data_IF_598969795809
#
_entry.id   IF_598969795809
#
_cell.length_a   1.000
_cell.length_b   1.000
_cell.length_c   1.000
_cell.angle_alpha   90.00
_cell.angle_beta   90.00
_cell.angle_gamma   90.00
#
_symmetry.space_group_name_H-M   'P 1'
#
loop_
_entity.id
_entity.type
_entity.pdbx_description
1 polymer ?
#
# COMPACT_ATOMS: atom_id res chain seq x y z
N UNK A 1 19.71 -6.39 -9.33
CA UNK A 1 20.15 -6.80 -8.26
C UNK A 1 18.61 -6.19 -7.23
N UNK A 2 18.40 -4.99 -8.07
CA UNK A 2 17.11 -3.77 -6.99
C UNK A 2 15.82 -5.20 -7.52
N UNK A 3 15.79 -5.22 -8.48
CA UNK A 3 14.46 -6.28 -9.17
C UNK A 3 14.39 -7.19 -8.54
N UNK A 4 15.41 -8.34 -8.08
CA UNK A 4 15.84 -9.66 -7.29
C UNK A 4 14.66 -9.47 -6.23
N UNK A 5 15.79 -8.31 -5.25
CA UNK A 5 15.05 -7.83 -3.77
C UNK A 5 13.23 -7.86 -3.99
N UNK A 6 13.04 -6.46 -4.97
CA UNK A 6 11.60 -6.61 -5.09
C UNK A 6 10.60 -7.87 -4.80
N UNK A 7 11.35 -8.41 -6.04
CA UNK A 7 10.15 -9.89 -6.47
C UNK A 7 10.46 -10.75 -5.04
N UNK A 8 11.52 -10.77 -4.63
CA UNK A 8 11.52 -11.90 -3.39
C UNK A 8 10.43 -10.75 -2.39
N UNK A 9 10.17 -9.84 -2.22
CA UNK A 9 9.56 -9.60 -1.05
C UNK A 9 8.04 -9.37 -1.72
N UNK A 10 7.83 -9.11 -2.81
CA UNK A 10 6.42 -9.67 -3.11
C UNK A 10 5.74 -11.10 -3.08
N UNK A 11 6.78 -11.98 -3.44
CA UNK A 11 6.47 -13.71 -3.35
C UNK A 11 6.60 -14.01 -2.21
N UNK A 12 7.50 -13.56 -1.00
CA UNK A 12 7.22 -14.03 0.22
C UNK A 12 5.88 -12.97 1.07
N UNK A 13 5.34 -11.85 1.19
CA UNK A 13 4.15 -11.24 1.64
C UNK A 13 3.15 -12.18 0.95
N UNK A 14 2.85 -12.21 -0.59
CA UNK A 14 1.69 -13.10 -0.83
C UNK A 14 1.71 -14.89 -0.38
N UNK A 15 2.76 -15.27 -0.51
CA UNK A 15 2.92 -16.34 0.83
C UNK A 15 1.99 -16.66 1.77
N UNK A 16 2.97 -15.70 2.18
CA UNK A 16 3.07 -15.10 4.29
C UNK A 16 0.99 -14.67 4.64
N UNK A 17 0.51 -14.36 3.54
CA UNK A 17 -0.42 -13.14 3.63
C UNK A 17 -1.75 -13.63 2.37
N UNK A 18 -1.46 -14.26 1.70
CA UNK A 18 -2.45 -14.24 0.57
C UNK A 18 -2.31 -13.57 0.01
N UNK A 19 -3.40 -13.48 -1.50
CA UNK A 19 -3.44 -12.32 -2.23
C UNK A 19 -5.20 -12.24 -2.56
N UNK A 20 -5.49 -10.93 -2.82
CA UNK A 20 -6.66 -10.16 -3.48
C UNK A 20 -7.03 -11.26 -4.78
N UNK A 21 -8.21 -12.29 -5.36
CA UNK A 21 -8.43 -12.60 -6.59
C UNK A 21 -8.83 -11.42 -7.57
N UNK A 22 -8.49 -11.58 -8.80
CA UNK A 22 -8.72 -10.57 -9.58
C UNK A 22 -10.83 -10.89 -9.86
N UNK A 23 -11.66 -9.72 -9.51
CA UNK A 23 -12.67 -10.09 -8.98
C UNK A 23 -13.23 -9.61 -7.82
N UNK A 24 -12.23 -9.73 -7.51
CA UNK A 24 -12.48 -9.75 -5.65
C UNK A 24 -12.31 -8.36 -4.96
N UNK A 25 -11.83 -7.74 -5.65
CA UNK A 25 -11.64 -6.00 -5.71
C UNK A 25 -12.57 -5.64 -4.26
N UNK A 26 -13.79 -5.54 -4.57
CA UNK A 26 -14.70 -4.67 -4.25
C UNK A 26 -15.22 -5.23 -2.51
N UNK A 27 -14.56 -5.85 -1.78
CA UNK A 27 -14.32 -6.46 -0.47
C UNK A 27 -13.40 -5.45 0.59
N UNK A 28 -12.50 -5.08 -0.50
CA UNK A 28 -11.50 -4.64 -0.02
C UNK A 28 -11.26 -2.87 -0.31
N UNK A 29 -12.49 -2.32 -1.19
CA UNK A 29 -12.77 -0.72 -1.88
C UNK A 29 -12.21 0.20 -0.81
N UNK A 30 -12.54 -0.28 0.83
CA UNK A 30 -12.23 0.85 2.07
C UNK A 30 -11.00 0.85 2.02
N UNK A 31 -10.02 0.05 1.75
CA UNK A 31 -8.55 -0.28 1.72
C UNK A 31 -7.99 0.37 0.10
N UNK A 32 -8.84 -0.02 -0.25
CA UNK A 32 -8.00 0.08 -2.11
C UNK A 32 -8.30 1.73 -2.52
N UNK A 33 -9.06 1.97 -2.23
CA UNK A 33 -9.71 3.46 -2.97
C UNK A 33 -8.78 4.68 -1.78
N UNK A 34 -8.16 4.45 -0.46
CA UNK A 34 -7.16 5.47 -0.09
C UNK A 34 -5.96 5.34 -0.46
N UNK A 35 -5.72 4.45 -0.59
CA UNK A 35 -4.40 3.90 -1.59
C UNK A 35 -4.04 4.47 -2.57
N UNK A 36 -4.70 3.77 -3.90
CA UNK A 36 -5.04 4.53 -4.90
C UNK A 36 -4.88 5.75 -5.49
N UNK A 37 -6.27 6.21 -4.44
CA UNK A 37 -6.27 7.90 -4.10
C UNK A 37 -5.03 9.08 -3.74
N UNK A 38 -4.48 8.33 -3.27
CA UNK A 38 -3.30 8.87 -2.06
C UNK A 38 -2.24 9.09 -3.40
N UNK A 39 -1.86 7.93 -4.01
CA UNK A 39 -0.61 7.85 -5.03
C UNK A 39 -1.05 8.64 -6.38
N UNK A 40 -2.44 8.49 -6.51
CA UNK A 40 -2.78 9.13 -7.35
C UNK A 40 -3.10 11.29 -7.62
N UNK A 41 -3.11 11.52 -6.55
CA UNK A 41 -2.90 12.56 -5.95
C UNK A 41 -1.15 13.24 -5.93
N UNK A 42 -0.29 12.28 -5.59
CA UNK A 42 1.04 12.37 -6.02
C UNK A 42 1.42 12.70 -7.19
N UNK A 43 0.92 11.24 -7.97
CA UNK A 43 1.46 11.36 -9.60
C UNK A 43 0.64 12.72 -10.50
N UNK A 44 -0.33 13.25 -10.11
CA UNK A 44 -0.66 14.71 -10.57
C UNK A 44 0.07 15.94 -10.18
N UNK A 45 0.72 16.07 -9.02
CA UNK A 45 1.55 16.52 -8.92
C UNK A 45 3.22 16.56 -9.32
N UNK A 46 3.37 15.32 -9.36
CA UNK A 46 4.82 14.67 -9.24
C UNK A 46 4.80 13.77 -10.92
N UNK A 47 4.54 13.88 -12.28
CA UNK A 47 4.17 12.84 -13.08
C UNK A 47 5.79 11.87 -13.57
N UNK A 48 6.80 12.36 -12.73
CA UNK A 48 7.88 11.53 -12.78
C UNK A 48 7.82 10.59 -11.79
N UNK A 49 6.84 10.47 -10.50
CA UNK A 49 6.29 9.46 -10.06
C UNK A 49 5.44 8.81 -10.55
N UNK A 50 5.92 7.81 -11.43
CA UNK A 50 5.34 7.47 -12.62
C UNK A 50 4.38 5.89 -12.30
N UNK A 51 3.91 4.48 -12.87
CA UNK A 51 3.30 3.62 -12.39
C UNK A 51 4.87 2.73 -12.17
N UNK A 52 5.97 2.90 -12.78
CA UNK A 52 6.89 2.03 -12.76
C UNK A 52 7.71 2.01 -10.64
N UNK A 53 7.66 3.22 -10.80
CA UNK A 53 7.76 3.97 -9.25
C UNK A 53 6.68 3.57 -8.10
N UNK A 54 5.95 3.37 -8.43
CA UNK A 54 4.86 3.02 -7.76
C UNK A 54 4.84 1.60 -7.52
N UNK A 55 4.98 0.54 -8.68
CA UNK A 55 5.74 -0.65 -8.09
C UNK A 55 7.13 -0.99 -7.33
N UNK A 56 7.89 0.34 -7.37
CA UNK A 56 9.13 0.11 -6.49
C UNK A 56 8.44 0.55 -4.97
N UNK A 57 7.65 1.70 -4.89
CA UNK A 57 7.02 2.38 -3.73
C UNK A 57 6.20 1.20 -2.89
N UNK A 58 5.86 0.27 -3.80
CA UNK A 58 4.90 -0.62 -2.87
C UNK A 58 5.55 -1.46 -2.52
N UNK A 59 6.48 -2.08 -3.16
CA UNK A 59 8.17 -3.15 -2.65
C UNK A 59 9.09 -2.83 -1.41
N UNK A 60 9.27 -1.33 -1.53
CA UNK A 60 9.45 -0.13 -0.25
C UNK A 60 8.57 -0.41 0.85
N UNK A 61 7.03 -0.24 0.63
CA UNK A 61 5.94 0.08 1.77
C UNK A 61 5.93 -1.40 2.67
N UNK A 62 6.30 -2.65 1.47
CA UNK A 62 6.28 -3.75 2.23
C UNK A 62 7.53 -3.98 3.34
N UNK A 63 8.85 -3.86 2.71
CA UNK A 63 9.69 -4.04 3.63
C UNK A 63 9.56 -3.12 4.85
N UNK A 64 8.77 -2.02 4.74
CA UNK A 64 8.73 -1.36 6.25
C UNK A 64 7.37 -1.74 7.00
N UNK A 65 6.38 -2.35 6.30
CA UNK A 65 5.13 -2.79 7.28
C UNK A 65 5.96 -4.40 7.60
N UNK A 66 7.10 -5.16 6.62
CA UNK A 66 7.65 -6.30 7.27
C UNK A 66 8.57 -6.09 8.44
N UNK A 67 9.50 -4.81 8.48
CA UNK A 67 10.12 -4.35 9.79
C UNK A 67 9.23 -4.31 10.88
N UNK A 68 8.09 -3.69 10.65
CA UNK A 68 7.28 -3.23 11.95
C UNK A 68 6.13 -4.92 12.20
N UNK A 69 5.95 -5.23 11.87
CA UNK A 69 5.21 -6.88 12.42
C UNK A 69 6.37 -7.42 12.82
N UNK A 70 7.42 -8.09 12.20
CA UNK A 70 8.71 -8.83 12.59
C UNK A 70 9.77 -8.76 13.42
N UNK A 71 9.71 -7.59 13.36
CA UNK A 71 11.26 -6.81 14.18
C UNK A 71 12.36 -6.70 13.74
N UNK A 72 12.56 -7.61 12.56
CA UNK A 72 13.63 -7.69 11.44
C UNK A 72 13.98 -6.57 10.65
N UNK A 73 15.49 -6.38 10.53
CA UNK A 73 15.80 -5.16 9.50
C UNK A 73 16.28 -5.66 8.26
N UNK A 74 15.79 -4.54 7.29
CA UNK A 74 16.07 -4.73 5.67
C UNK A 74 16.52 -3.54 5.27
N UNK A 75 18.49 -3.51 4.62
CA UNK A 75 18.38 -2.43 3.93
C UNK A 75 17.69 -2.25 2.85
N UNK A 76 16.90 -1.25 2.82
CA UNK A 76 15.47 -1.09 1.44
C UNK A 76 16.44 0.56 1.27
N UNK A 77 17.26 1.31 2.02
CA UNK A 77 17.50 2.27 1.74
C UNK A 77 17.92 2.73 0.27
N UNK A 78 18.83 2.03 -0.13
CA UNK A 78 19.69 2.06 -1.45
C UNK A 78 18.22 2.38 -2.43
N UNK A 79 17.31 1.83 -2.30
CA UNK A 79 16.23 1.57 -3.56
C UNK A 79 15.26 3.27 -3.29
N UNK A 80 15.69 3.96 -2.64
CA UNK A 80 14.30 4.68 -2.26
C UNK A 80 14.62 5.86 -3.44
N UNK A 81 14.55 7.05 -3.99
CA UNK A 81 14.53 8.04 -4.62
C UNK A 81 13.25 8.82 -4.37
N UNK A 82 13.41 10.24 -5.19
CA UNK A 82 12.23 11.15 -4.72
C UNK A 82 11.14 11.17 -5.37
N UNK A 83 11.33 10.03 -6.62
CA UNK A 83 9.92 9.72 -7.51
C UNK A 83 8.94 8.77 -6.34
N UNK A 84 9.74 7.49 -5.82
CA UNK A 84 8.82 6.39 -5.16
C UNK A 84 8.92 6.65 -3.80
N UNK A 85 9.35 7.51 -3.09
CA UNK A 85 9.82 7.92 -1.64
C UNK A 85 8.33 8.48 -1.41
N UNK A 86 7.68 9.75 -2.22
CA UNK A 86 6.01 10.27 -2.31
C UNK A 86 5.33 9.31 -1.97
N UNK A 87 5.70 8.25 -3.07
CA UNK A 87 4.82 7.70 -3.28
C UNK A 87 4.04 6.19 -2.45
N UNK A 88 5.44 6.10 -1.95
CA UNK A 88 5.87 4.92 -0.74
C UNK A 88 4.96 5.61 0.40
N UNK A 89 5.56 6.88 0.94
CA UNK A 89 4.74 7.71 2.29
C UNK A 89 3.29 8.31 1.74
N UNK A 90 2.15 7.93 0.57
CA UNK A 90 1.07 8.15 0.16
C UNK A 90 0.55 6.95 0.60
N UNK A 91 1.21 5.97 0.17
CA UNK A 91 0.19 4.36 0.66
C UNK A 91 0.64 4.60 1.87
N UNK A 92 1.85 4.93 2.91
CA UNK A 92 1.78 4.64 3.52
C UNK A 92 0.63 5.26 4.93
N UNK A 93 0.64 6.51 4.51
CA UNK A 93 -0.26 7.47 4.80
C UNK A 93 -1.82 6.98 5.04
N UNK A 94 -2.06 6.00 3.92
CA UNK A 94 -3.77 5.48 3.88
C UNK A 94 -3.87 4.35 5.09
N UNK A 95 -2.87 3.68 5.56
CA UNK A 95 -3.11 2.10 6.10
C UNK A 95 -2.48 2.20 7.71
N UNK A 96 -0.76 2.91 7.50
CA UNK A 96 0.20 2.67 8.23
C UNK A 96 0.02 3.67 9.67
N UNK A 97 -0.14 2.75 10.48
CA UNK A 97 -0.41 3.55 12.30
C UNK A 97 0.73 4.60 12.39
N UNK A 98 2.25 4.24 11.85
CA UNK A 98 3.15 4.76 12.16
C UNK A 98 3.47 6.04 11.29
N UNK A 99 2.82 5.78 10.13
CA UNK A 99 2.83 6.93 9.29
C UNK A 99 1.53 7.70 9.90
N UNK A 100 0.70 7.46 9.40
CA UNK A 100 -0.46 8.61 10.14
C UNK A 100 -1.01 7.98 11.66
N UNK A 101 -0.45 8.91 12.23
CA UNK A 101 -1.44 8.95 13.80
C UNK A 101 -2.90 8.94 13.71
N UNK A 102 -3.50 9.59 13.06
CA UNK A 102 -4.66 9.02 13.12
C UNK A 102 -5.25 7.82 13.33
N UNK A 103 -4.66 7.35 12.10
CA UNK A 103 -4.80 5.45 12.24
C UNK A 103 -4.14 5.00 13.82
N UNK A 104 -3.11 5.58 14.01
CA UNK A 104 -2.43 4.89 15.74
C UNK A 104 -3.49 5.26 16.94
N UNK A 105 -4.02 6.14 16.75
CA UNK A 105 -4.86 6.44 17.85
C UNK A 105 -6.66 6.13 17.41
N UNK A 106 -6.75 5.71 16.46
CA UNK A 106 -8.39 4.69 16.32
C UNK A 106 -8.03 3.20 16.46
N UNK A 107 -6.64 2.54 16.39
CA UNK A 107 -6.10 1.39 16.59
C UNK A 107 -6.26 1.42 18.30
N UNK A 108 -5.74 2.26 19.18
CA UNK A 108 -5.53 2.05 20.70
C UNK A 108 -7.05 1.64 21.13
N UNK A 109 -7.48 3.15 20.45
CA UNK A 109 -9.00 3.10 21.39
C UNK A 109 -9.66 1.84 20.89
N UNK A 110 -9.66 0.98 19.77
CA UNK A 110 -10.40 -0.22 19.11
C UNK A 110 -10.26 -1.34 20.49
N UNK A 111 -8.74 -1.52 20.54
CA UNK A 111 -7.95 -2.67 20.71
C UNK A 111 -8.25 -2.31 22.57
N UNK A 112 -8.13 -1.05 22.99
CA UNK A 112 -8.58 -0.56 24.12
C UNK A 112 -6.59 -1.02 25.24
N UNK A 113 -5.41 -0.57 24.21
CA UNK A 113 -4.26 -0.67 24.68
C UNK A 113 -3.78 0.87 23.76
N UNK A 114 -2.61 0.74 24.69
CA UNK A 114 -1.22 2.11 24.58
C UNK A 114 -0.63 1.52 23.09
N UNK A 115 0.00 0.33 23.00
CA UNK A 115 0.81 -0.03 21.71
C UNK A 115 0.22 -1.50 21.38
N UNK A 116 0.64 -1.98 20.17
CA UNK A 116 0.07 -3.23 19.41
C UNK A 116 1.20 -3.82 19.59
N UNK A 117 1.05 -5.11 20.09
CA UNK A 117 1.98 -6.44 20.13
C UNK A 117 2.11 -6.99 18.98
N UNK A 118 3.45 -7.44 18.64
CA UNK A 118 3.88 -8.02 17.39
C UNK A 118 2.84 -8.83 16.47
N UNK A 119 1.98 -9.39 17.29
CA UNK A 119 0.92 -10.50 16.65
C UNK A 119 -0.34 -9.54 16.51
N UNK A 120 -0.46 -8.32 17.38
CA UNK A 120 -1.52 -7.28 16.72
C UNK A 120 -1.17 -7.19 15.50
N UNK A 121 -0.03 -6.37 15.50
CA UNK A 121 0.30 -5.86 14.28
C UNK A 121 0.59 -6.36 12.72
N UNK A 122 0.82 -7.99 13.36
CA UNK A 122 0.43 -8.84 11.69
C UNK A 122 -0.54 -8.82 11.61
N UNK A 123 -1.66 -9.30 12.35
CA UNK A 123 -2.88 -9.62 12.35
C UNK A 123 -3.57 -8.23 11.72
N UNK A 124 -3.17 -6.93 12.05
CA UNK A 124 -3.56 -5.67 11.33
C UNK A 124 -3.42 -5.87 10.01
N UNK A 125 -2.18 -5.72 9.50
CA UNK A 125 -1.50 -5.86 8.59
C UNK A 125 -1.35 -6.35 7.04
N UNK A 126 -2.23 -7.66 7.67
CA UNK A 126 -2.64 -8.45 6.72
C UNK A 126 -3.65 -8.10 5.31
N UNK A 127 -4.58 -7.33 5.76
CA UNK A 127 -5.59 -6.78 4.63
C UNK A 127 -4.27 -5.52 3.69
N UNK A 128 -3.83 -4.99 4.41
CA UNK A 128 -3.62 -3.81 3.49
C UNK A 128 -2.36 -3.94 3.04
N UNK A 129 -1.65 -5.25 3.61
CA UNK A 129 -0.72 -6.11 2.42
C UNK A 129 -1.26 -6.68 1.09
N UNK A 130 -1.96 -7.17 1.61
CA UNK A 130 -3.04 -7.57 0.45
C UNK A 130 -3.25 -6.88 -0.69
N UNK A 131 -3.56 -5.48 -0.29
CA UNK A 131 -4.32 -4.28 -1.16
C UNK A 131 -2.82 -4.02 -1.74
N UNK A 132 -1.65 -3.84 -1.16
CA UNK A 132 -0.22 -3.51 -2.13
C UNK A 132 -0.23 -4.76 -2.63
N UNK A 133 -0.14 -5.87 -2.74
CA UNK A 133 0.06 -6.76 -3.66
C UNK A 133 -1.15 -6.56 -4.69
N UNK A 134 -2.21 -6.68 -4.60
CA UNK A 134 -3.07 -6.47 -5.61
C UNK A 134 -2.64 -4.98 -6.60
N UNK A 135 -2.40 -3.92 -5.92
CA UNK A 135 -2.33 -2.45 -6.94
C UNK A 135 -1.09 -3.17 -7.72
N UNK A 136 0.40 -3.32 -7.14
CA UNK A 136 1.32 -4.18 -8.22
C UNK A 136 0.70 -4.86 -9.02
N UNK A 137 -0.21 -5.91 -8.75
CA UNK A 137 -0.57 -7.08 -9.98
C UNK A 137 -1.16 -6.20 -10.80
N UNK A 138 -2.64 -5.19 -10.62
CA UNK A 138 -2.52 -4.07 -11.67
C UNK A 138 -1.35 -3.10 -12.21
N UNK A 139 -0.95 -2.63 -11.44
CA UNK A 139 0.93 -1.79 -12.53
C UNK A 139 1.42 -2.76 -13.21
N UNK A 140 1.88 -3.80 -13.41
CA UNK A 140 2.25 -5.58 -13.84
C UNK A 140 1.64 -5.27 -14.96
N UNK A 141 -0.22 -5.20 -15.17
CA UNK A 141 -0.88 -5.31 -16.21
C UNK A 141 -0.72 -4.40 -17.02
N UNK A 142 -1.11 -2.97 -16.28
CA UNK A 142 -1.69 -1.67 -17.11
C UNK A 142 -0.07 -1.30 -17.82
N UNK A 143 1.36 -1.52 -16.93
CA UNK A 143 2.52 -1.58 -17.24
C UNK A 143 3.01 -1.96 -19.07
N UNK A 144 2.45 -3.44 -19.01
CA UNK A 144 2.72 -4.06 -20.78
C UNK A 144 1.62 -3.38 -21.47
N UNK A 145 0.36 -3.02 -20.79
CA UNK A 145 -0.39 -2.77 -21.63
C UNK A 145 -0.07 -1.02 -22.52
N UNK A 146 0.43 -0.27 -21.67
CA UNK A 146 0.06 1.37 -21.79
C UNK A 146 1.54 1.96 -21.30
N UNK A 147 2.66 1.46 -20.85
CA UNK A 147 3.64 1.95 -21.15
C UNK A 147 3.99 2.01 -19.45
N UNK A 148 4.90 3.09 -19.09
CA UNK A 148 5.31 3.71 -17.54
C UNK A 148 4.07 4.46 -16.62
N UNK A 149 3.43 4.72 -17.40
CA UNK A 149 2.40 5.70 -16.78
C UNK A 149 0.80 4.76 -16.65
N UNK A 150 1.00 3.31 -17.21
CA UNK A 150 -0.20 2.87 -17.89
C UNK A 150 -0.96 2.28 -16.70
N UNK A 151 -1.14 2.52 -15.61
CA UNK A 151 -1.71 1.94 -14.36
C UNK A 151 -2.13 3.46 -13.74
N UNK A 152 -1.42 4.62 -13.65
CA UNK A 152 -1.91 6.18 -13.83
C UNK A 152 -2.60 6.69 -14.75
N UNK A 153 -2.86 6.10 -15.74
CA UNK A 153 -3.85 6.70 -16.67
C UNK A 153 -5.23 5.56 -16.39
N UNK A 154 -4.79 3.87 -16.17
CA UNK A 154 -6.01 3.58 -15.99
C UNK A 154 -7.04 3.97 -14.69
N UNK A 155 -6.46 4.64 -13.07
CA UNK A 155 -7.09 4.81 -12.25
C UNK A 155 -7.74 6.02 -12.60
N UNK A 156 -6.79 7.12 -13.46
CA UNK A 156 -7.76 8.77 -13.38
C UNK A 156 -8.99 8.42 -14.18
N UNK A 157 -8.89 7.23 -15.50
CA UNK A 157 -10.04 6.92 -16.14
C UNK A 157 -11.09 6.53 -15.23
N UNK A 158 -10.64 5.73 -14.93
CA UNK A 158 -11.29 4.64 -13.43
C UNK A 158 -12.21 5.18 -12.38
N UNK A 159 -11.39 6.62 -11.97
CA UNK A 159 -12.01 6.89 -10.46
C UNK A 159 -11.72 8.76 -10.40
N UNK A 160 -10.59 9.32 -11.22
CA UNK A 160 -9.85 10.43 -10.81
C UNK A 160 -10.87 11.38 -10.99
N UNK A 161 -12.55 11.12 -11.34
CA UNK A 161 -13.09 12.51 -10.99
C UNK A 161 -13.84 12.40 -9.58
N UNK A 162 -13.76 11.41 -8.92
CA UNK A 162 -13.99 11.13 -7.48
C UNK A 162 -12.83 11.81 -6.95
N UNK A 163 -11.73 11.45 -7.01
CA UNK A 163 -10.21 12.28 -5.97
C UNK A 163 -9.86 13.30 -6.35
N UNK A 164 -10.18 14.31 -5.48
CA UNK A 164 -10.28 15.66 -5.04
C UNK A 164 -9.27 15.95 -4.15
N UNK A 165 -8.42 17.33 -3.98
CA UNK A 165 -7.71 18.12 -3.58
C UNK A 165 -6.38 17.42 -3.01
N UNK A 166 -5.48 17.44 -2.01
CA UNK A 166 -3.85 17.36 -1.71
C UNK A 166 -4.13 16.45 -0.37
N UNK A 167 -5.22 16.71 0.17
CA UNK A 167 -5.34 15.69 2.00
C UNK A 167 -4.99 14.58 1.79
N UNK A 168 -4.24 13.64 2.20
CA UNK A 168 -4.57 12.18 2.31
C UNK A 168 -5.24 11.39 3.17
N UNK A 169 -6.11 10.53 2.17
CA UNK A 169 -7.35 9.57 2.80
C UNK A 169 -6.72 8.85 4.03
N UNK A 170 -7.55 7.93 4.79
CA UNK A 170 -6.92 6.92 5.14
C UNK A 170 -8.12 5.94 5.35
N UNK A 171 -8.24 4.52 5.86
CA UNK A 171 -9.28 3.63 6.24
C UNK A 171 -8.63 2.83 7.04
N UNK A 172 -9.31 1.85 8.18
CA UNK A 172 -9.02 0.56 8.69
C UNK A 172 -10.20 -0.28 8.17
N UNK A 173 -9.88 -1.68 8.57
CA UNK A 173 -10.51 -2.52 8.18
C UNK A 173 -10.64 -3.31 9.75
N UNK A 174 -12.24 -3.57 10.09
CA UNK A 174 -11.91 -3.65 11.83
C UNK A 174 -12.03 -5.38 11.48
N UNK A 175 -11.10 -6.15 12.85
CA UNK A 175 -11.66 -7.38 12.65
C UNK A 175 -12.67 -7.95 12.83
N UNK A 176 -13.18 -7.21 13.22
CA UNK A 176 -14.82 -8.07 13.49
C UNK A 176 -15.34 -8.18 11.91
N UNK A 177 -15.15 -7.87 11.26
CA UNK A 177 -15.37 -8.12 9.62
C UNK A 177 -14.97 -9.50 9.18
N UNK A 178 -13.97 -10.67 10.50
CA UNK A 178 -14.22 -11.64 9.88
C UNK A 178 -14.09 -12.74 10.75
N UNK A 179 -15.07 -13.03 11.49
CA UNK A 179 -15.89 -13.45 12.28
C UNK A 179 -16.81 -14.12 11.74
N UNK A 180 -16.91 -14.21 10.40
CA UNK A 180 -18.36 -14.79 9.40
C UNK A 180 -18.20 -15.61 8.72
#
# INVERSE_FOLDING_TARGET
>A
MQLYQFEKIYSQMEREFGKIRKGEEETYAMLLLPMEGNVLKIHREFPESNSRRLREAIGLALFDVKETYSGEKYDAGNFRNAENERLEKALLMAFDPYTNNEIMELLKDQFQVDMLSQEQKKKYYKFPIMCLLRIKESIDTWEKHSGSNGYFDFIEEYMGREIKGNDMNFSIMSSDTFDM
#
